data_IF_136436365698
#
_entry.id   IF_136436365698
#
_cell.length_a   1.000
_cell.length_b   1.000
_cell.length_c   1.000
_cell.angle_alpha   90.00
_cell.angle_beta   90.00
_cell.angle_gamma   90.00
#
_symmetry.space_group_name_H-M   'P 1'
#
loop_
_entity.id
_entity.type
_entity.pdbx_description
1 polymer ?
#
# COMPACT_ATOMS: atom_id res chain seq x y z
N UNK A 1 -58.43 25.00 9.79
CA UNK A 1 -57.71 24.31 10.91
C UNK A 1 -57.61 22.65 10.09
N UNK A 2 -58.22 22.23 9.35
CA UNK A 2 -58.20 20.67 8.79
C UNK A 2 -56.93 20.72 7.52
N UNK A 3 -57.34 21.90 6.69
CA UNK A 3 -56.09 22.02 5.55
C UNK A 3 -54.75 22.14 6.13
N UNK A 4 -54.34 22.80 7.62
CA UNK A 4 -53.23 22.78 7.85
C UNK A 4 -52.59 21.86 8.53
N UNK A 5 -53.40 21.15 9.71
CA UNK A 5 -53.12 19.42 9.60
C UNK A 5 -52.63 18.52 8.71
N UNK A 6 -53.01 18.66 7.62
CA UNK A 6 -52.46 17.80 6.54
C UNK A 6 -51.58 18.36 5.86
N UNK A 7 -50.85 19.59 5.57
CA UNK A 7 -49.96 19.93 5.12
C UNK A 7 -48.60 19.97 6.28
N UNK A 8 -48.74 19.89 7.50
CA UNK A 8 -48.03 19.82 8.89
C UNK A 8 -47.52 18.18 8.60
N UNK A 9 -48.69 17.16 8.34
CA UNK A 9 -48.67 15.80 8.32
C UNK A 9 -48.01 15.34 7.06
N UNK A 10 -48.10 16.12 5.89
CA UNK A 10 -47.27 15.63 4.63
C UNK A 10 -46.05 15.91 4.77
N UNK A 11 -45.67 17.52 5.40
CA UNK A 11 -43.92 17.79 5.69
C UNK A 11 -43.49 17.33 6.73
N UNK A 12 -44.39 16.36 7.74
CA UNK A 12 -43.01 15.69 8.49
C UNK A 12 -43.10 14.40 7.82
N UNK A 13 -43.86 13.58 7.25
CA UNK A 13 -43.03 12.21 6.10
C UNK A 13 -42.85 12.74 5.58
N UNK A 14 -42.29 13.79 4.66
CA UNK A 14 -41.35 14.14 4.22
C UNK A 14 -39.85 14.46 4.15
N UNK A 15 -39.74 14.49 5.93
CA UNK A 15 -38.58 14.92 6.97
C UNK A 15 -38.08 13.83 7.10
N UNK A 16 -39.21 12.23 7.06
CA UNK A 16 -38.46 10.79 7.74
C UNK A 16 -37.54 10.05 6.87
N UNK A 17 -37.33 10.89 5.83
CA UNK A 17 -36.18 10.03 4.56
C UNK A 17 -34.74 10.81 5.10
N UNK A 18 -34.36 10.17 5.98
CA UNK A 18 -32.75 10.29 6.20
C UNK A 18 -32.25 8.58 6.23
N UNK A 19 -31.62 8.24 5.43
CA UNK A 19 -30.98 7.45 5.48
C UNK A 19 -30.00 7.14 7.14
N UNK A 20 -30.21 6.03 8.06
CA UNK A 20 -29.49 5.93 8.88
C UNK A 20 -27.90 5.36 8.41
N UNK A 21 -27.19 5.68 9.08
CA UNK A 21 -25.93 5.25 8.97
C UNK A 21 -25.76 4.01 9.82
N UNK A 22 -25.59 2.91 8.97
CA UNK A 22 -25.06 1.85 9.58
C UNK A 22 -23.94 1.91 11.19
N UNK A 23 -24.06 1.80 12.08
CA UNK A 23 -23.48 1.61 12.71
C UNK A 23 -22.92 0.05 12.97
N UNK A 24 -21.36 -0.37 12.51
CA UNK A 24 -21.30 -1.84 12.50
C UNK A 24 -20.73 -1.74 13.94
N UNK A 25 -21.46 -2.29 15.12
CA UNK A 25 -20.90 -2.62 16.34
C UNK A 25 -20.41 -3.88 15.68
N UNK A 26 -18.69 -3.75 16.01
CA UNK A 26 -17.54 -4.60 16.18
C UNK A 26 -17.35 -5.24 17.40
N UNK A 27 -17.88 -6.08 17.91
CA UNK A 27 -17.34 -6.68 19.29
C UNK A 27 -15.79 -7.09 19.18
N UNK A 28 -15.17 -6.31 20.10
CA UNK A 28 -14.04 -5.94 20.18
C UNK A 28 -13.65 -6.70 21.61
N UNK A 29 -12.69 -8.04 21.64
CA UNK A 29 -12.04 -8.68 22.80
C UNK A 29 -11.37 -7.30 23.71
N UNK A 30 -11.51 -6.85 25.37
CA UNK A 30 -11.17 -6.32 26.27
C UNK A 30 -9.37 -5.90 26.07
N UNK A 31 -9.07 -7.55 25.76
CA UNK A 31 -7.54 -7.30 26.10
C UNK A 31 -7.27 -8.59 24.80
N UNK A 32 -5.64 -8.64 24.42
CA UNK A 32 -5.03 -9.46 23.90
C UNK A 32 -4.99 -10.32 24.30
N UNK A 33 -5.11 -12.07 23.49
CA UNK A 33 -4.85 -13.11 24.31
C UNK A 33 -3.61 -13.54 25.26
N UNK A 34 -2.43 -12.29 24.92
CA UNK A 34 -0.88 -12.52 25.96
C UNK A 34 -1.15 -11.27 26.50
N UNK A 35 -1.75 -10.77 26.54
CA UNK A 35 -1.55 -9.07 27.69
C UNK A 35 -0.79 -9.19 28.59
N UNK A 36 -0.99 -10.22 29.32
CA UNK A 36 -0.27 -10.69 30.70
C UNK A 36 1.55 -10.68 30.86
N UNK A 37 1.86 -10.69 29.44
CA UNK A 37 3.35 -10.60 29.05
C UNK A 37 3.96 -9.77 28.48
N UNK A 38 3.20 -8.71 28.49
CA UNK A 38 3.81 -7.44 27.49
C UNK A 38 3.08 -6.10 28.20
N UNK A 39 4.25 -4.70 28.23
CA UNK A 39 3.95 -3.86 29.18
C UNK A 39 2.35 -2.96 28.54
N UNK A 40 1.22 -2.77 29.30
CA UNK A 40 -0.13 -2.25 28.79
C UNK A 40 -0.12 -0.73 28.60
N UNK A 41 0.87 -0.02 28.47
CA UNK A 41 1.36 1.32 28.50
C UNK A 41 1.02 1.38 27.13
N UNK A 42 -0.35 2.42 26.91
CA UNK A 42 -0.67 3.15 25.72
C UNK A 42 0.02 3.97 25.10
N UNK A 43 1.48 3.63 24.92
CA UNK A 43 2.28 4.19 23.94
C UNK A 43 1.92 3.88 23.05
N UNK A 44 1.30 4.82 21.56
CA UNK A 44 1.35 5.60 20.36
C UNK A 44 3.10 4.69 19.93
N UNK A 45 2.71 3.74 18.64
CA UNK A 45 3.59 3.73 17.95
C UNK A 45 4.03 4.76 17.47
N UNK A 46 5.10 5.63 17.24
CA UNK A 46 5.20 6.63 16.51
C UNK A 46 5.31 6.01 14.71
N UNK A 47 4.52 7.17 14.20
CA UNK A 47 4.78 6.95 12.79
C UNK A 47 6.07 5.89 11.94
N UNK A 48 6.88 6.36 12.39
CA UNK A 48 7.99 6.06 11.95
C UNK A 48 8.76 4.37 12.68
N UNK A 49 7.90 3.76 12.83
CA UNK A 49 8.17 2.64 13.75
C UNK A 49 9.35 1.88 13.22
N UNK A 50 9.45 1.85 12.19
CA UNK A 50 11.32 1.32 11.79
C UNK A 50 12.71 1.64 12.64
N UNK A 51 12.54 3.44 13.16
CA UNK A 51 13.49 3.75 13.90
C UNK A 51 13.84 3.02 15.38
N UNK A 52 12.45 2.05 15.46
CA UNK A 52 12.91 0.69 16.42
C UNK A 52 14.06 0.18 16.22
N UNK A 53 14.12 0.21 15.51
CA UNK A 53 15.87 -0.82 14.86
C UNK A 53 17.01 -0.16 15.25
N UNK A 54 16.82 1.05 15.54
CA UNK A 54 18.47 2.09 15.47
C UNK A 54 19.30 1.86 14.10
N UNK A 55 18.77 1.64 13.12
CA UNK A 55 19.49 1.88 12.04
C UNK A 55 19.38 2.43 11.07
N UNK A 56 20.76 3.28 10.73
CA UNK A 56 20.71 4.93 10.30
C UNK A 56 20.05 4.18 8.95
N UNK A 57 20.83 3.16 7.79
CA UNK A 57 20.52 2.70 6.45
C UNK A 57 19.14 2.57 6.64
N UNK A 58 18.44 1.90 6.91
CA UNK A 58 17.48 1.42 7.15
C UNK A 58 16.34 3.09 7.30
N UNK A 59 16.49 3.49 8.56
CA UNK A 59 15.89 4.81 7.89
C UNK A 59 16.03 5.72 6.52
N UNK A 60 17.13 6.13 6.23
CA UNK A 60 17.10 6.27 5.31
C UNK A 60 16.79 5.99 3.78
N UNK A 61 16.70 4.47 3.80
CA UNK A 61 16.20 3.71 2.72
C UNK A 61 14.42 4.00 2.54
N UNK A 62 13.91 3.89 3.93
CA UNK A 62 12.49 4.11 4.29
C UNK A 62 12.30 5.04 3.78
N UNK A 63 12.69 6.76 4.12
CA UNK A 63 12.67 8.00 3.71
C UNK A 63 12.86 8.02 2.39
N UNK A 64 14.03 7.51 1.97
CA UNK A 64 14.15 7.83 0.15
C UNK A 64 12.89 6.82 -0.25
N UNK A 65 12.47 5.63 0.21
CA UNK A 65 11.00 5.10 -0.55
C UNK A 65 10.37 5.96 -0.91
N UNK A 66 9.79 6.42 0.55
CA UNK A 66 8.89 7.30 0.61
C UNK A 66 8.43 8.53 -0.23
N UNK A 67 9.56 9.52 -0.68
CA UNK A 67 9.92 10.59 -1.17
C UNK A 67 10.07 9.52 -2.95
N UNK A 68 10.26 8.68 -3.23
CA UNK A 68 10.90 8.39 -4.65
C UNK A 68 9.44 7.21 -5.30
N UNK A 69 9.09 6.66 -4.27
CA UNK A 69 8.23 5.44 -4.63
C UNK A 69 6.92 5.61 -6.00
N UNK A 70 6.97 5.16 -7.11
CA UNK A 70 5.88 4.85 -7.93
C UNK A 70 4.60 4.78 -7.72
N UNK A 71 4.51 3.76 -6.72
CA UNK A 71 2.95 3.60 -6.24
C UNK A 71 2.08 3.84 -5.47
N UNK A 72 3.22 5.05 -4.56
CA UNK A 72 2.73 6.03 -3.29
C UNK A 72 2.58 7.46 -4.28
N UNK A 73 3.42 7.72 -5.29
CA UNK A 73 3.23 9.02 -5.78
C UNK A 73 1.40 8.74 -6.64
N UNK A 74 1.54 7.31 -7.15
CA UNK A 74 0.21 7.07 -7.67
C UNK A 74 -1.12 6.87 -7.22
N UNK A 75 -0.90 6.42 -5.37
CA UNK A 75 -1.87 6.57 -4.56
C UNK A 75 -2.33 8.17 -4.02
N UNK A 76 -1.14 9.08 -4.20
CA UNK A 76 -1.63 10.52 -3.80
C UNK A 76 -2.19 11.20 -5.07
N UNK A 77 -2.23 10.47 -6.24
CA UNK A 77 -2.95 11.25 -7.34
C UNK A 77 -4.26 10.69 -7.47
N UNK A 78 -4.45 9.55 -7.04
CA UNK A 78 -5.91 9.32 -6.49
C UNK A 78 -6.59 10.16 -5.34
N UNK A 79 -5.91 10.97 -4.83
CA UNK A 79 -6.44 12.07 -3.53
C UNK A 79 -6.48 13.16 -4.19
N UNK A 80 -5.94 13.76 -5.56
CA UNK A 80 -6.34 14.62 -6.38
C UNK A 80 -7.58 14.34 -7.18
N UNK A 81 -7.31 13.07 -7.45
CA UNK A 81 -8.95 12.90 -8.70
C UNK A 81 -10.14 12.91 -8.23
N UNK A 82 -10.18 12.41 -6.53
CA UNK A 82 -11.30 11.93 -5.86
C UNK A 82 -11.57 13.71 -4.96
N UNK A 83 -10.34 14.73 -4.98
CA UNK A 83 -10.90 15.84 -4.67
C UNK A 83 -11.48 16.58 -5.71
N UNK A 84 -10.71 16.44 -6.85
CA UNK A 84 -12.07 16.95 -8.27
C UNK A 84 -12.92 16.38 -8.69
N UNK A 85 -13.25 15.49 -8.00
CA UNK A 85 -14.63 14.79 -8.11
C UNK A 85 -15.52 15.24 -6.91
N UNK A 86 -15.52 16.23 -5.89
CA UNK A 86 -16.20 16.78 -5.31
C UNK A 86 -16.42 17.91 -6.38
N UNK A 87 -15.93 18.44 -6.80
CA UNK A 87 -16.25 20.04 -7.47
C UNK A 87 -17.24 19.42 -8.71
N UNK A 88 -17.29 18.14 -9.47
CA UNK A 88 -17.93 17.21 -10.58
C UNK A 88 -19.64 17.21 -9.34
N UNK A 89 -19.51 16.74 -8.32
CA UNK A 89 -20.55 16.58 -7.53
C UNK A 89 -21.31 18.03 -7.35
N UNK A 90 -20.69 18.63 -7.08
CA UNK A 90 -20.82 20.39 -6.74
C UNK A 90 -21.78 21.13 -8.45
N UNK A 91 -21.18 20.60 -9.34
CA UNK A 91 -21.43 21.40 -10.42
C UNK A 91 -22.81 21.08 -10.27
N UNK A 92 -23.86 20.37 -10.68
CA UNK A 92 -25.11 20.57 -11.06
C UNK A 92 -26.29 21.34 -9.43
N UNK A 93 -25.40 21.87 -8.58
CA UNK A 93 -25.90 22.91 -7.67
C UNK A 93 -26.28 24.14 -8.47
N UNK A 94 -25.46 23.99 -9.56
CA UNK A 94 -25.66 25.59 -10.50
C UNK A 94 -26.22 25.30 -11.73
N UNK A 95 -26.62 26.16 -12.16
CA UNK A 95 -27.58 26.20 -13.54
C UNK A 95 -26.31 25.90 -14.94
N UNK A 96 -26.71 25.23 -15.49
CA UNK A 96 -25.98 24.64 -16.37
C UNK A 96 -26.00 25.44 -17.85
N UNK A 97 -25.03 26.10 -18.55
CA UNK A 97 -25.59 27.13 -19.90
C UNK A 97 -24.70 26.77 -21.05
N UNK A 98 -25.61 26.34 -21.74
CA UNK A 98 -24.93 25.58 -22.96
C UNK A 98 -25.50 26.35 -23.91
N UNK A 99 -24.39 26.57 -25.14
CA UNK A 99 -24.59 27.45 -26.71
C UNK A 99 -24.56 26.32 -27.56
N UNK A 100 -25.55 25.56 -28.76
CA UNK A 100 -25.36 25.30 -30.19
C UNK A 100 -25.07 25.53 -31.12
N UNK A 101 -24.25 25.17 -31.45
CA UNK A 101 -23.80 25.95 -32.85
C UNK A 101 -24.34 24.73 -33.85
N UNK A 102 -25.22 25.08 -35.04
CA UNK A 102 -25.06 23.74 -35.93
C UNK A 102 -24.87 24.14 -37.34
N UNK A 103 -24.44 24.52 -38.12
CA UNK A 103 -24.41 24.79 -39.67
C UNK A 103 -24.94 23.44 -40.72
N UNK A 104 -26.25 23.41 -41.20
CA UNK A 104 -26.84 22.33 -42.34
C UNK A 104 -26.81 22.70 -43.71
N UNK A 105 -26.37 22.16 -44.85
CA UNK A 105 -26.33 22.90 -45.87
C UNK A 105 -27.50 21.52 -46.66
N UNK A 106 -28.59 21.57 -47.25
CA UNK A 106 -29.31 20.95 -47.89
C UNK A 106 -29.00 21.27 -49.39
N UNK A 107 -28.80 20.47 -50.25
CA UNK A 107 -29.16 20.56 -51.57
C UNK A 107 -30.62 19.63 -52.23
N UNK A 108 -31.21 20.21 -52.72
CA UNK A 108 -32.30 19.92 -53.66
C UNK A 108 -32.71 20.45 -54.50
N UNK A 109 -32.80 19.54 -55.58
CA UNK A 109 -33.07 20.08 -57.07
C UNK A 109 -34.86 20.20 -57.25
N UNK A 110 -35.09 21.09 -58.13
CA UNK A 110 -34.45 22.17 -58.98
C UNK A 110 -33.88 23.16 -57.91
N UNK A 111 -34.23 23.11 -56.68
CA UNK A 111 -33.79 24.47 -55.97
C UNK A 111 -32.78 25.33 -55.54
N UNK A 112 -31.50 23.98 -55.69
CA UNK A 112 -29.85 24.66 -55.68
C UNK A 112 -30.16 24.18 -53.49
N UNK A 113 -28.50 24.83 -53.85
CA UNK A 113 -28.16 24.46 -51.83
C UNK A 113 -28.63 25.34 -51.43
N UNK A 114 -29.61 25.06 -50.24
CA UNK A 114 -29.90 25.87 -48.93
C UNK A 114 -28.82 25.60 -47.68
N UNK A 115 -28.12 27.09 -47.11
CA UNK A 115 -27.43 27.07 -45.71
C UNK A 115 -28.05 27.31 -44.53
N UNK A 116 -28.55 26.28 -43.85
CA UNK A 116 -28.73 26.93 -42.62
C UNK A 116 -27.93 27.03 -41.34
N UNK A 117 -27.68 27.97 -40.51
CA UNK A 117 -26.84 28.28 -39.36
C UNK A 117 -28.23 28.72 -38.02
N UNK A 118 -27.84 27.59 -37.61
CA UNK A 118 -28.78 27.81 -35.96
C UNK A 118 -27.85 27.96 -34.50
N UNK A 119 -28.53 28.89 -34.08
CA UNK A 119 -27.33 29.75 -32.66
C UNK A 119 -28.66 29.09 -32.00
N UNK A 120 -28.14 28.26 -30.45
CA UNK A 120 -29.40 27.86 -29.76
C UNK A 120 -28.49 27.89 -28.10
N UNK A 121 -28.61 29.07 -27.81
CA UNK A 121 -28.53 29.17 -26.32
C UNK A 121 -29.13 28.42 -25.29
N UNK A 122 -28.87 27.82 -24.50
CA UNK A 122 -29.62 26.71 -23.46
C UNK A 122 -29.18 26.94 -22.03
N UNK A 123 -30.32 27.61 -20.91
CA UNK A 123 -30.05 27.45 -19.44
C UNK A 123 -30.85 26.18 -18.86
N UNK A 124 -29.92 25.48 -18.27
CA UNK A 124 -30.89 24.33 -17.78
C UNK A 124 -30.14 24.08 -16.34
N UNK A 125 -31.38 24.21 -15.44
CA UNK A 125 -31.48 23.87 -13.69
C UNK A 125 -32.26 22.63 -13.31
N UNK A 126 -32.01 21.52 -12.89
CA UNK A 126 -32.73 20.42 -11.50
C UNK A 126 -32.59 21.47 -10.52
N UNK A 127 -33.26 21.96 -9.60
CA UNK A 127 -33.91 21.97 -8.51
C UNK A 127 -33.76 20.49 -7.64
N UNK A 128 -33.04 20.23 -6.71
CA UNK A 128 -32.69 19.36 -6.17
C UNK A 128 -33.68 19.41 -4.79
N UNK A 129 -35.18 18.98 -4.76
CA UNK A 129 -35.80 18.77 -3.66
C UNK A 129 -36.03 17.73 -2.72
N UNK A 130 -35.22 16.49 -3.38
CA UNK A 130 -35.38 15.29 -2.54
C UNK A 130 -33.84 15.05 -1.70
N UNK A 131 -33.32 16.57 -1.92
CA UNK A 131 -31.33 15.87 -0.97
C UNK A 131 -30.81 15.02 -1.96
N UNK A 132 -30.96 14.41 -3.03
CA UNK A 132 -30.30 13.86 -3.85
C UNK A 132 -29.09 14.17 -3.98
N UNK A 133 -28.49 15.61 -4.33
CA UNK A 133 -27.50 16.15 -4.73
C UNK A 133 -26.66 16.29 -3.48
N UNK A 134 -27.37 16.53 -2.24
CA UNK A 134 -26.69 16.55 -0.82
C UNK A 134 -25.65 15.07 -0.64
N UNK A 135 -26.69 14.46 -0.95
CA UNK A 135 -26.16 12.70 -0.74
C UNK A 135 -24.80 12.29 -1.76
N UNK A 136 -25.04 12.80 -2.91
CA UNK A 136 -24.01 12.41 -4.08
C UNK A 136 -23.27 13.61 -3.65
N UNK A 137 -23.09 14.69 -2.73
CA UNK A 137 -21.78 15.30 -2.59
C UNK A 137 -21.19 14.83 -0.98
N UNK A 138 -21.97 14.08 -0.21
CA UNK A 138 -21.42 13.70 0.72
C UNK A 138 -20.77 12.32 0.88
N UNK A 139 -21.40 11.47 -0.34
CA UNK A 139 -20.48 10.36 -0.72
C UNK A 139 -19.08 10.67 -1.44
N UNK A 140 -19.33 11.63 -2.46
CA UNK A 140 -17.96 12.21 -3.11
C UNK A 140 -16.61 12.78 -2.34
N UNK A 141 -17.10 13.40 -0.44
CA UNK A 141 -16.28 13.55 0.57
C UNK A 141 -15.80 12.49 1.29
N UNK A 142 -16.76 11.03 1.24
CA UNK A 142 -16.61 9.90 1.86
C UNK A 142 -15.32 9.21 1.02
N UNK A 143 -15.49 9.02 -0.79
CA UNK A 143 -14.54 8.73 -1.44
C UNK A 143 -13.15 9.83 -1.50
N UNK A 144 -13.29 11.03 -0.91
CA UNK A 144 -12.03 11.48 -0.57
C UNK A 144 -11.61 10.93 0.76
N UNK A 145 -11.62 10.80 1.45
CA UNK A 145 -11.66 10.43 3.01
C UNK A 145 -11.05 9.06 2.64
N UNK A 146 -11.63 8.26 1.70
CA UNK A 146 -11.45 6.85 1.34
C UNK A 146 -10.04 6.67 0.73
N UNK A 147 -9.67 7.53 -0.70
CA UNK A 147 -8.65 7.55 -0.65
C UNK A 147 -7.39 8.15 0.24
N UNK A 148 -7.49 9.16 1.08
CA UNK A 148 -6.76 9.50 1.88
C UNK A 148 -6.02 8.45 3.00
N UNK A 149 -7.14 7.34 3.40
CA UNK A 149 -6.82 6.37 3.81
C UNK A 149 -5.84 5.05 3.37
N UNK A 150 -6.69 5.30 2.31
CA UNK A 150 -6.05 3.88 1.34
C UNK A 150 -4.51 4.46 1.05
N UNK A 151 -3.98 6.20 0.63
CA UNK A 151 -2.66 6.40 0.43
C UNK A 151 -1.81 6.13 2.15
N UNK A 152 -2.44 6.01 3.04
CA UNK A 152 -1.74 5.81 4.05
C UNK A 152 -1.67 4.38 4.38
N UNK A 153 -2.37 3.46 3.91
CA UNK A 153 -2.46 2.20 3.23
C UNK A 153 -1.27 1.80 2.62
N UNK A 154 -1.04 2.49 1.85
CA UNK A 154 -0.06 2.02 0.55
C UNK A 154 1.61 2.25 1.56
N UNK A 155 1.34 3.61 2.45
CA UNK A 155 2.54 4.01 2.78
C UNK A 155 3.24 3.06 3.87
N UNK A 156 2.22 2.52 4.62
CA UNK A 156 2.35 1.47 5.83
C UNK A 156 3.25 0.23 5.08
N UNK A 157 2.30 -0.37 3.71
CA UNK A 157 2.55 -1.44 3.30
C UNK A 157 4.24 -1.48 2.65
N UNK A 158 4.33 -0.08 1.87
CA UNK A 158 5.93 0.16 1.73
C UNK A 158 6.69 0.43 2.60
N UNK A 159 6.56 0.77 3.97
CA UNK A 159 7.65 1.07 5.09
C UNK A 159 7.92 -0.50 5.57
N UNK A 160 6.80 -1.67 5.28
CA UNK A 160 7.27 -3.02 5.79
C UNK A 160 7.81 -3.60 4.42
N UNK A 161 7.60 -3.18 3.27
CA UNK A 161 8.11 -4.19 2.10
C UNK A 161 9.42 -3.35 2.30
N UNK A 162 9.98 -2.16 2.32
CA UNK A 162 11.43 -1.62 2.10
C UNK A 162 11.84 -2.13 3.46
N UNK A 163 11.35 -2.30 4.46
CA UNK A 163 12.39 -2.91 5.84
C UNK A 163 12.62 -4.60 5.25
N UNK A 164 11.56 -5.40 5.24
CA UNK A 164 11.54 -7.26 5.16
C UNK A 164 12.67 -7.10 3.82
N UNK A 165 12.40 -6.03 2.97
CA UNK A 165 13.56 -6.33 1.42
C UNK A 165 14.95 -6.45 2.35
N UNK A 166 15.03 -5.07 2.93
CA UNK A 166 16.04 -4.46 3.58
C UNK A 166 17.15 -5.51 4.57
N UNK A 167 16.24 -6.41 5.11
CA UNK A 167 16.66 -7.45 5.89
C UNK A 167 16.81 -8.92 4.84
N UNK A 168 16.31 -9.10 4.31
CA UNK A 168 16.37 -10.00 3.15
C UNK A 168 17.70 -9.95 2.18
N UNK A 169 17.97 -8.66 2.11
CA UNK A 169 19.77 -8.55 1.66
C UNK A 169 20.95 -8.85 2.61
N UNK A 170 20.93 -8.32 3.74
CA UNK A 170 21.72 -8.57 5.20
C UNK A 170 21.66 -10.10 5.56
N UNK A 171 20.56 -10.75 4.95
CA UNK A 171 20.69 -11.97 5.43
C UNK A 171 21.50 -12.85 3.93
N UNK A 172 20.86 -12.87 2.64
CA UNK A 172 21.88 -13.29 2.06
C UNK A 172 22.74 -13.01 1.57
N UNK A 173 23.40 -11.50 2.13
CA UNK A 173 25.02 -11.44 2.45
C UNK A 173 25.65 -11.99 3.11
N UNK A 174 24.79 -12.03 4.65
CA UNK A 174 25.46 -13.46 6.06
C UNK A 174 25.95 -14.77 4.98
N UNK A 175 24.41 -15.18 4.52
CA UNK A 175 24.71 -16.29 3.76
C UNK A 175 25.61 -16.85 2.63
N UNK A 176 25.56 -15.97 2.07
CA UNK A 176 27.24 -15.96 1.37
C UNK A 176 28.56 -16.14 2.14
N UNK A 177 28.73 -14.86 2.72
CA UNK A 177 30.02 -15.40 3.62
C UNK A 177 29.56 -16.52 4.34
N UNK A 178 28.79 -17.36 4.75
CA UNK A 178 28.80 -18.29 5.97
C UNK A 178 29.00 -19.60 4.46
N UNK A 179 28.89 -19.54 3.20
CA UNK A 179 28.83 -20.29 1.99
C UNK A 179 30.48 -20.39 1.77
N UNK A 180 31.04 -18.97 1.72
CA UNK A 180 32.51 -19.33 1.61
C UNK A 180 33.40 -19.63 2.88
N UNK A 181 32.99 -19.54 3.67
CA UNK A 181 33.34 -20.22 4.89
C UNK A 181 33.58 -21.47 4.93
N UNK A 182 32.36 -21.62 5.09
CA UNK A 182 32.04 -23.44 4.84
C UNK A 182 33.24 -24.29 3.72
N UNK A 183 33.12 -23.04 2.23
CA UNK A 183 33.69 -23.88 1.09
C UNK A 183 35.09 -24.14 1.64
N UNK A 184 36.25 -22.94 2.41
CA UNK A 184 37.12 -22.65 2.72
C UNK A 184 37.71 -23.67 3.91
N UNK A 185 36.73 -24.12 5.30
CA UNK A 185 36.83 -25.19 5.77
C UNK A 185 36.88 -26.68 5.37
N UNK A 186 35.60 -26.79 4.16
CA UNK A 186 35.96 -28.25 3.99
C UNK A 186 36.81 -28.62 2.77
N UNK A 187 37.36 -27.20 1.72
CA UNK A 187 38.44 -27.92 1.38
C UNK A 187 39.87 -27.95 2.32
N UNK A 188 39.80 -27.47 3.66
CA UNK A 188 40.99 -27.42 4.06
C UNK A 188 40.92 -29.17 4.88
N UNK A 189 39.72 -29.72 5.24
CA UNK A 189 39.31 -31.02 5.51
C UNK A 189 39.90 -32.60 4.48
N UNK A 190 39.35 -31.72 3.23
CA UNK A 190 39.32 -32.78 2.29
C UNK A 190 41.30 -32.43 1.79
N UNK A 191 41.81 -31.48 2.17
CA UNK A 191 43.33 -31.71 2.31
C UNK A 191 43.97 -32.60 3.22
N UNK A 192 43.74 -32.52 4.24
CA UNK A 192 43.58 -33.49 5.55
C UNK A 192 43.57 -34.78 5.34
N UNK A 193 42.19 -35.36 4.51
CA UNK A 193 41.98 -36.48 4.21
C UNK A 193 42.77 -37.17 3.17
N UNK A 194 43.33 -36.01 2.42
CA UNK A 194 44.15 -36.42 0.76
C UNK A 194 45.39 -37.16 1.61
N UNK A 195 46.38 -36.35 2.50
CA UNK A 195 47.21 -36.75 2.76
C UNK A 195 47.41 -37.80 4.00
N UNK A 196 46.41 -38.10 4.60
CA UNK A 196 46.03 -39.37 5.42
C UNK A 196 45.74 -40.31 4.26
N UNK A 197 45.20 -40.06 3.02
CA UNK A 197 44.98 -41.09 1.90
C UNK A 197 46.40 -41.75 1.10
N UNK A 198 47.05 -40.38 1.34
CA UNK A 198 48.38 -40.80 0.73
C UNK A 198 49.46 -41.45 1.42
N UNK A 199 49.35 -41.32 3.14
CA UNK A 199 49.96 -42.70 4.04
C UNK A 199 49.80 -43.46 4.62
N UNK A 200 48.65 -44.07 3.56
CA UNK A 200 47.92 -45.40 3.79
C UNK A 200 46.76 -45.34 5.27
N UNK A 201 46.72 -44.48 5.24
CA UNK A 201 46.00 -44.15 7.08
C UNK A 201 44.01 -43.64 6.37
N UNK A 202 43.91 -43.89 5.14
CA UNK A 202 42.60 -43.56 4.49
C UNK A 202 42.21 -44.37 3.38
N UNK A 203 41.04 -44.92 3.11
CA UNK A 203 41.01 -44.50 1.76
C UNK A 203 40.52 -44.09 1.13
N UNK A 204 40.58 -44.30 -0.58
CA UNK A 204 40.10 -43.54 -1.67
C UNK A 204 38.49 -42.99 -1.36
N UNK A 205 37.61 -43.73 -0.64
CA UNK A 205 36.29 -43.76 -0.62
C UNK A 205 35.88 -42.40 0.65
N UNK A 206 37.24 -42.74 1.34
CA UNK A 206 36.97 -41.36 2.01
C UNK A 206 37.04 -40.07 1.51
N UNK A 207 38.28 -39.83 0.57
CA UNK A 207 38.78 -38.94 -0.06
C UNK A 207 37.82 -38.45 -0.93
N UNK A 208 36.96 -39.17 -1.77
CA UNK A 208 35.60 -38.61 -2.77
C UNK A 208 34.45 -37.84 -2.56
N UNK A 209 34.08 -38.66 -0.96
CA UNK A 209 33.23 -37.84 0.21
C UNK A 209 33.54 -36.76 0.43
N UNK A 210 34.86 -36.71 0.93
CA UNK A 210 34.90 -34.76 1.28
C UNK A 210 35.46 -34.34 0.21
N UNK A 211 35.57 -34.60 -0.80
CA UNK A 211 35.85 -33.90 -2.14
C UNK A 211 34.18 -33.30 -2.86
N UNK A 212 33.49 -34.64 -2.54
CA UNK A 212 32.23 -34.31 -3.28
C UNK A 212 31.06 -33.00 -1.78
N UNK A 213 31.60 -33.13 -0.74
CA UNK A 213 31.20 -31.90 0.25
C UNK A 213 32.12 -30.55 -0.16
N UNK A 214 33.55 -31.00 -0.92
CA UNK A 214 33.72 -29.73 -1.13
C UNK A 214 33.18 -29.18 -2.26
N UNK A 215 32.34 -29.52 -3.50
CA UNK A 215 31.42 -29.64 -4.81
C UNK A 215 30.78 -28.88 -4.22
N UNK A 216 29.88 -29.38 -3.43
CA UNK A 216 28.40 -28.89 -3.00
C UNK A 216 29.03 -27.61 -2.20
N UNK A 217 29.75 -27.13 -1.44
CA UNK A 217 29.82 -25.84 -0.82
C UNK A 217 30.57 -25.03 -2.26
N UNK A 218 31.11 -25.20 -2.92
CA UNK A 218 31.42 -24.49 -4.29
C UNK A 218 30.32 -24.01 -4.89
N UNK A 219 29.27 -25.06 -5.50
CA UNK A 219 27.98 -24.84 -5.72
C UNK A 219 27.22 -24.06 -5.30
N UNK A 220 26.84 -23.72 -4.03
CA UNK A 220 26.17 -22.70 -2.92
C UNK A 220 27.08 -21.38 -3.29
N UNK A 221 27.43 -20.90 -3.29
CA UNK A 221 28.51 -19.67 -3.31
C UNK A 221 27.48 -18.66 -4.54
N UNK A 222 27.41 -19.45 -5.60
CA UNK A 222 26.94 -18.81 -6.74
C UNK A 222 25.07 -18.55 -6.72
N UNK A 223 24.99 -19.59 -6.02
CA UNK A 223 23.39 -19.53 -5.56
C UNK A 223 23.26 -18.20 -4.75
N UNK A 224 23.76 -18.10 -3.64
CA UNK A 224 23.52 -16.88 -2.44
C UNK A 224 23.70 -15.87 -3.17
N UNK A 225 25.00 -15.62 -4.46
CA UNK A 225 25.61 -14.43 -5.13
C UNK A 225 24.39 -13.75 -5.65
N UNK A 226 24.13 -14.63 -6.81
CA UNK A 226 22.47 -14.43 -7.38
C UNK A 226 21.34 -13.79 -6.46
N UNK A 227 20.80 -14.66 -5.32
CA UNK A 227 20.11 -14.12 -4.41
C UNK A 227 20.59 -12.82 -3.90
N UNK A 228 21.63 -12.52 -3.46
CA UNK A 228 21.72 -11.00 -2.82
C UNK A 228 21.54 -10.11 -4.02
N UNK A 229 22.06 -10.60 -5.20
CA UNK A 229 21.93 -9.04 -6.30
C UNK A 229 20.23 -9.51 -7.05
N UNK A 230 19.63 -10.22 -6.90
CA UNK A 230 18.32 -10.24 -6.97
C UNK A 230 17.25 -9.53 -6.07
N UNK A 231 17.74 -9.34 -4.87
CA UNK A 231 17.19 -8.78 -3.40
C UNK A 231 17.62 -7.76 -3.39
N UNK A 232 18.76 -7.22 -4.03
CA UNK A 232 19.47 -5.69 -3.85
C UNK A 232 18.58 -5.12 -5.07
N UNK A 233 17.78 -5.68 -6.26
CA UNK A 233 17.22 -5.21 -7.46
C UNK A 233 16.01 -5.04 -6.82
N UNK A 234 15.30 -6.06 -6.49
CA UNK A 234 14.02 -6.26 -5.40
C UNK A 234 13.71 -4.71 -4.47
N UNK A 235 14.76 -4.57 -3.71
CA UNK A 235 14.77 -3.15 -3.20
C UNK A 235 14.63 -1.81 -3.92
N UNK A 236 16.20 -1.90 -4.95
CA UNK A 236 15.52 -0.85 -5.89
C UNK A 236 14.22 -0.21 -6.75
N UNK A 237 13.72 -1.52 -7.01
CA UNK A 237 12.01 -1.12 -7.15
C UNK A 237 11.35 -0.23 -6.28
N UNK A 238 11.52 -0.93 -4.88
CA UNK A 238 10.77 -0.29 -4.21
C UNK A 238 11.24 1.00 -3.84
N UNK A 239 12.57 1.56 -3.89
CA UNK A 239 13.33 2.79 -3.57
C UNK A 239 12.80 3.63 -5.11
N UNK A 240 12.08 3.02 -5.99
CA UNK A 240 11.82 3.96 -7.30
C UNK A 240 13.19 4.06 -7.71
N UNK A 241 14.36 3.49 -7.58
CA UNK A 241 15.78 3.63 -8.29
C UNK A 241 16.07 2.44 -9.51
N UNK A 242 17.26 3.08 -10.22
CA UNK A 242 17.78 2.41 -11.01
C UNK A 242 18.42 1.26 -10.63
N UNK A 243 18.69 -0.36 -11.14
CA UNK A 243 19.51 -1.08 -10.66
C UNK A 243 21.12 -1.10 -10.02
N UNK A 244 21.73 0.63 -10.55
CA UNK A 244 23.12 0.66 -10.42
C UNK A 244 22.44 1.57 -9.05
N UNK A 245 21.53 1.57 -8.42
CA UNK A 245 21.51 2.89 -7.71
C UNK A 245 22.86 2.40 -6.51
N UNK A 246 22.64 1.26 -5.99
CA UNK A 246 23.81 0.54 -4.91
C UNK A 246 24.94 0.66 -5.39
N UNK A 247 25.48 0.28 -7.08
CA UNK A 247 26.87 0.40 -7.08
C UNK A 247 27.44 -0.90 -6.49
N UNK A 248 28.68 -0.77 -6.25
CA UNK A 248 29.48 -1.49 -5.15
C UNK A 248 29.28 -1.23 -3.93
N UNK A 249 28.95 -0.75 -3.34
CA UNK A 249 27.76 -0.54 -1.85
C UNK A 249 27.61 -2.03 -1.56
N UNK A 250 28.11 -2.32 -0.75
CA UNK A 250 28.54 -3.60 0.49
C UNK A 250 27.67 -3.46 1.61
N UNK A 251 25.89 -4.04 1.92
CA UNK A 251 25.54 -4.34 3.25
C UNK A 251 26.59 -4.88 4.58
N UNK A 252 26.64 -4.08 5.18
CA UNK A 252 27.00 -4.91 6.85
C UNK A 252 26.51 -5.65 7.30
N UNK A 253 26.44 -7.15 7.25
CA UNK A 253 25.50 -7.85 7.88
C UNK A 253 25.70 -8.74 9.13
N UNK A 254 26.85 -7.64 9.37
CA UNK A 254 27.23 -7.78 10.84
C UNK A 254 25.95 -6.90 12.29
N UNK A 255 25.25 -6.22 11.06
CA UNK A 255 24.63 -5.96 11.81
C UNK A 255 23.30 -6.52 12.46
N UNK A 256 23.20 -7.40 11.51
CA UNK A 256 21.79 -8.70 12.50
C UNK A 256 22.42 -9.49 13.80
N UNK A 257 23.58 -9.09 14.09
CA UNK A 257 24.05 -9.51 15.70
C UNK A 257 23.55 -8.41 16.48
N UNK A 258 23.57 -7.50 16.20
CA UNK A 258 23.06 -5.89 16.95
C UNK A 258 21.95 -6.05 17.21
N UNK A 259 20.66 -6.79 16.32
CA UNK A 259 19.43 -6.33 16.59
C UNK A 259 18.85 -6.74 18.18
N UNK A 260 18.74 -6.16 18.98
CA UNK A 260 17.53 -6.79 19.76
C UNK A 260 16.23 -6.93 19.55
N UNK A 261 15.74 -7.64 20.53
CA UNK A 261 14.20 -7.66 19.83
C UNK A 261 13.32 -6.95 21.17
N UNK A 262 13.12 -5.66 20.78
CA UNK A 262 12.20 -4.75 21.38
C UNK A 262 11.01 -4.98 21.87
N UNK A 263 10.47 -4.81 23.24
CA UNK A 263 9.15 -5.02 23.73
C UNK A 263 8.10 -3.80 22.60
N UNK A 264 7.19 -4.02 22.01
CA UNK A 264 6.52 -3.49 21.14
C UNK A 264 5.22 -3.34 22.17
N UNK A 265 5.14 -1.84 22.48
CA UNK A 265 4.04 -1.50 23.32
C UNK A 265 2.73 -2.38 22.30
N UNK A 266 1.79 -3.02 22.94
CA UNK A 266 0.53 -3.60 22.69
C UNK A 266 -0.43 -2.67 21.95
N UNK A 267 -0.99 -1.34 23.14
CA UNK A 267 -2.15 -1.18 23.22
C UNK A 267 -3.21 -1.96 23.52
N UNK A 268 -4.39 -1.05 22.97
CA UNK A 268 -5.57 -1.84 23.39
C UNK A 268 -6.18 -2.05 22.02
N UNK A 269 -7.04 -3.50 22.20
CA UNK A 269 -7.99 -4.17 20.61
C UNK A 269 -8.36 -2.88 20.13
N UNK A 270 -9.14 -2.49 21.23
CA UNK A 270 -10.00 -1.30 20.44
C UNK A 270 -9.32 -0.01 19.64
N UNK A 271 -8.27 0.85 19.89
CA UNK A 271 -7.79 1.72 19.24
C UNK A 271 -6.96 1.15 18.07
N UNK A 272 -6.84 -0.11 17.49
CA UNK A 272 -6.40 -1.01 16.25
C UNK A 272 -7.43 -0.65 15.25
N UNK A 273 -8.72 -0.40 15.71
CA UNK A 273 -9.79 0.10 14.81
C UNK A 273 -9.90 1.27 14.37
N UNK A 274 -9.40 2.32 15.11
CA UNK A 274 -8.98 3.72 14.94
C UNK A 274 -7.69 3.96 14.06
N UNK A 275 -6.63 3.00 14.53
CA UNK A 275 -5.09 3.01 13.82
C UNK A 275 -5.17 2.49 12.59
N UNK A 276 -5.75 1.35 11.71
CA UNK A 276 -5.69 0.64 11.16
C UNK A 276 -6.22 1.20 9.78
N UNK A 277 -5.79 1.56 8.85
CA UNK A 277 -5.95 2.44 7.57
C UNK A 277 -7.07 1.60 6.74
N UNK A 278 -6.81 0.35 6.62
CA UNK A 278 -7.74 -0.86 5.61
C UNK A 278 -9.17 -0.85 6.68
N UNK A 279 -9.16 -0.38 7.56
CA UNK A 279 -10.94 -0.56 8.80
C UNK A 279 -11.76 1.30 8.48
N UNK A 280 -10.68 2.02 8.19
CA UNK A 280 -10.95 3.16 8.52
C UNK A 280 -11.42 3.38 7.20
N UNK A 281 -11.20 2.97 5.90
CA UNK A 281 -11.42 3.01 4.67
C UNK A 281 -12.50 2.15 4.63
N UNK A 282 -12.91 0.78 4.94
CA UNK A 282 -14.19 0.25 4.64
C UNK A 282 -15.26 1.27 5.70
N UNK A 283 -15.23 1.64 6.44
CA UNK A 283 -15.90 2.43 7.37
C UNK A 283 -16.45 3.86 6.41
N UNK A 284 -15.62 4.65 5.56
CA UNK A 284 -16.25 5.02 4.91
C UNK A 284 -16.72 4.75 3.80
N UNK A 285 -16.80 3.69 3.44
CA UNK A 285 -17.54 2.73 1.86
C UNK A 285 -18.79 2.37 2.50
N UNK A 286 -18.84 2.00 3.65
CA UNK A 286 -20.58 1.71 4.43
C UNK A 286 -22.04 2.60 4.77
N UNK A 287 -21.95 3.36 3.79
CA UNK A 287 -22.97 4.36 3.46
C UNK A 287 -23.89 3.15 3.18
N UNK A 288 -25.55 3.52 3.63
CA UNK A 288 -26.40 1.87 2.96
C UNK A 288 -26.47 1.89 1.48
N UNK A 289 -26.41 1.20 0.67
CA UNK A 289 -26.74 0.71 -0.58
C UNK A 289 -28.18 1.52 -0.75
N UNK A 290 -28.86 2.01 -2.00
CA UNK A 290 -30.21 2.13 -2.16
C UNK A 290 -31.03 1.28 -2.60
N UNK A 291 -30.61 -0.21 -2.49
CA UNK A 291 -31.19 -1.19 -2.39
C UNK A 291 -31.37 -2.02 -0.84
N UNK A 292 -31.13 -1.16 0.10
CA UNK A 292 -31.36 -1.72 1.50
C UNK A 292 -32.21 -1.00 2.16
N UNK A 293 -32.97 -0.28 1.14
CA UNK A 293 -34.17 0.64 1.77
C UNK A 293 -35.21 0.19 0.84
#
# INVERSE_FOLDING_TARGET
MKRYFAIILFAAALASCTPKLYDAQVEVPENYRFAGDFPQDSVSLPFAWWEIFGDSTLNRLVEHALENNRNLAQAASRIFEARANIAVARAPFLPSVGLNLSAQGNYTEPTGTTQQYTIEPSISWEVPLFGTLRSANRAAKAALYSSEWGYRGVMLSLTAEVATSYFTVLQYTRDLRIARQSYVLRRESAALVDSLARYGMSNGVALQQAMSLVYQAEADIPQYQRAVEQSRLALCVLLGENPSYFGDETFDDALLDNYQVMDIPVGLPSELLERRPDIMDCLLYTSPSPRDS
#
